data_IF_360179708294
#
_entry.id   IF_360179708294
#
_cell.length_a   1.000
_cell.length_b   1.000
_cell.length_c   1.000
_cell.angle_alpha   90.00
_cell.angle_beta   90.00
_cell.angle_gamma   90.00
#
_symmetry.space_group_name_H-M   'P 1'
#
loop_
_entity.id
_entity.type
_entity.pdbx_description
1 polymer ?
#
# COMPACT_ATOMS: atom_id res chain seq x y z
N UNK A 1 12.87 25.96 -8.14
CA UNK A 1 11.96 25.07 -7.97
C UNK A 1 11.08 24.90 -9.33
N UNK A 2 11.06 24.03 -9.70
CA UNK A 2 9.88 23.64 -10.83
C UNK A 2 8.51 23.81 -10.31
N UNK A 3 7.89 23.65 -11.70
CA UNK A 3 6.21 23.94 -11.06
C UNK A 3 5.35 22.94 -10.24
N UNK A 4 6.59 21.99 -9.84
CA UNK A 4 5.48 20.16 -9.65
C UNK A 4 6.15 20.17 -8.12
N UNK A 5 6.78 20.82 -7.84
CA UNK A 5 7.54 20.85 -6.19
C UNK A 5 6.39 21.45 -5.39
N UNK A 6 5.64 20.44 -4.28
CA UNK A 6 5.17 20.94 -3.27
C UNK A 6 5.85 21.84 -2.03
N UNK A 7 5.60 22.97 -1.83
CA UNK A 7 6.24 23.69 -0.80
C UNK A 7 5.88 23.08 0.60
N UNK A 8 6.45 22.25 1.29
CA UNK A 8 5.89 21.48 2.77
C UNK A 8 6.54 22.17 3.67
N UNK A 9 7.55 23.05 3.22
CA UNK A 9 8.25 23.99 4.52
C UNK A 9 7.26 25.46 5.22
N UNK A 10 6.83 25.83 4.04
CA UNK A 10 6.84 27.31 3.88
C UNK A 10 5.40 27.86 3.83
N UNK A 11 4.52 26.96 2.55
CA UNK A 11 3.35 27.26 1.62
C UNK A 11 1.97 26.83 3.09
N UNK A 12 0.94 27.22 2.60
CA UNK A 12 -0.12 26.82 3.81
C UNK A 12 -0.55 25.34 3.48
N UNK A 13 -0.77 24.69 4.81
CA UNK A 13 -0.65 22.89 5.28
C UNK A 13 -2.27 22.70 4.45
N UNK A 14 -3.19 23.12 4.30
CA UNK A 14 -4.20 22.93 3.99
C UNK A 14 -4.62 22.40 2.41
N UNK A 15 -3.81 23.35 1.34
CA UNK A 15 -3.53 22.79 0.20
C UNK A 15 -2.87 22.01 -0.32
N UNK A 16 -1.56 22.27 0.22
CA UNK A 16 -0.13 21.35 0.05
C UNK A 16 -0.75 20.17 0.58
N UNK A 17 -1.23 19.87 1.68
CA UNK A 17 -1.48 18.71 2.27
C UNK A 17 -2.53 17.39 1.02
N UNK A 18 -3.64 18.65 1.08
CA UNK A 18 -4.68 18.12 -0.23
C UNK A 18 -3.80 17.86 -1.56
N UNK A 19 -3.25 18.22 -2.28
CA UNK A 19 -2.50 18.27 -3.37
C UNK A 19 -1.63 17.15 -3.75
N UNK A 20 -1.16 16.53 -2.06
CA UNK A 20 -0.21 15.43 -1.49
C UNK A 20 -0.98 14.50 -2.14
N UNK A 21 -2.17 14.69 -1.16
CA UNK A 21 -3.23 13.53 -0.41
C UNK A 21 -4.17 12.96 -1.93
N UNK A 22 -4.35 13.86 -1.90
CA UNK A 22 -5.52 13.70 -3.22
C UNK A 22 -5.18 12.13 -4.69
N UNK A 23 -3.30 12.74 -4.95
CA UNK A 23 -2.72 11.85 -6.09
C UNK A 23 -2.38 10.44 -5.12
N UNK A 24 -2.13 10.55 -4.13
CA UNK A 24 -1.89 9.46 -3.29
C UNK A 24 -3.32 8.39 -2.94
N UNK A 25 -4.39 9.05 -2.89
CA UNK A 25 -5.33 7.78 -2.72
C UNK A 25 -5.64 7.52 -4.13
N UNK A 26 -5.71 8.89 -5.22
CA UNK A 26 -5.77 7.58 -6.14
C UNK A 26 -5.26 6.49 -6.70
N UNK A 27 -3.56 6.89 -6.26
CA UNK A 27 -2.85 5.94 -6.68
C UNK A 27 -3.36 4.55 -5.92
N UNK A 28 -3.90 4.40 -4.10
CA UNK A 28 -4.65 3.33 -3.73
C UNK A 28 -5.45 2.78 -3.93
N UNK A 29 -6.64 3.66 -4.92
CA UNK A 29 -7.59 3.30 -5.63
C UNK A 29 -7.32 2.80 -6.46
N UNK A 30 -6.73 3.02 -7.35
CA UNK A 30 -6.17 2.44 -8.45
C UNK A 30 -5.14 0.86 -8.63
N UNK A 31 -4.64 0.63 -7.27
CA UNK A 31 -3.83 -0.37 -7.02
C UNK A 31 -4.77 -1.17 -6.37
N UNK A 32 -6.48 -0.98 -5.89
CA UNK A 32 -7.20 -1.57 -5.79
C UNK A 32 -8.00 -2.26 -6.57
N UNK A 33 -8.08 -1.63 -7.56
CA UNK A 33 -8.69 -1.47 -9.22
C UNK A 33 -7.65 -3.00 -10.08
N UNK A 34 -6.48 -2.83 -9.53
CA UNK A 34 -5.64 -3.65 -10.57
C UNK A 34 -5.52 -5.00 -9.42
N UNK A 35 -6.14 -5.49 -8.34
CA UNK A 35 -6.65 -6.81 -7.70
C UNK A 35 -7.49 -7.57 -8.28
N UNK A 36 -8.53 -5.90 -8.39
CA UNK A 36 -10.20 -6.35 -8.67
C UNK A 36 -10.01 -6.72 -10.15
N UNK A 37 -9.16 -6.49 -10.93
CA UNK A 37 -8.94 -6.70 -12.39
C UNK A 37 -8.47 -7.94 -12.86
N UNK A 38 -7.45 -8.10 -12.15
CA UNK A 38 -6.55 -9.46 -11.74
C UNK A 38 -8.15 -10.84 -11.39
N UNK A 39 -8.87 -10.39 -10.32
CA UNK A 39 -9.65 -11.53 -10.23
C UNK A 39 -10.65 -11.49 -11.07
N UNK A 40 -11.37 -10.29 -11.39
CA UNK A 40 -12.14 -10.57 -12.47
C UNK A 40 -12.31 -11.12 -13.77
N UNK A 41 -10.71 -10.84 -14.17
CA UNK A 41 -10.50 -11.31 -15.44
C UNK A 41 -10.20 -13.01 -15.33
N UNK A 42 -9.30 -13.49 -13.99
CA UNK A 42 -9.59 -15.12 -14.01
C UNK A 42 -10.92 -15.35 -13.32
N UNK A 43 -11.94 -14.68 -12.88
CA UNK A 43 -13.45 -15.15 -12.58
C UNK A 43 -14.22 -15.64 -13.87
N UNK A 44 -13.66 -14.45 -14.72
CA UNK A 44 -15.01 -14.53 -16.15
C UNK A 44 -14.13 -15.55 -17.19
N UNK A 45 -12.61 -15.55 -17.30
CA UNK A 45 -11.96 -16.86 -18.44
C UNK A 45 -11.31 -17.21 -17.64
N UNK A 46 -10.77 -17.77 -16.55
CA UNK A 46 -10.14 -18.66 -16.40
C UNK A 46 -10.81 -19.85 -15.67
N UNK A 47 -10.51 -20.96 -15.40
CA UNK A 47 -11.19 -21.86 -14.29
C UNK A 47 -11.35 -21.55 -13.00
N UNK A 48 -12.17 -22.46 -12.66
CA UNK A 48 -12.59 -22.11 -11.22
C UNK A 48 -12.03 -22.60 -10.16
N UNK A 49 -10.58 -24.00 -10.44
CA UNK A 49 -9.22 -23.79 -10.18
C UNK A 49 -8.69 -22.70 -9.91
N UNK A 50 -8.36 -22.16 -10.59
CA UNK A 50 -7.49 -20.89 -11.08
C UNK A 50 -8.22 -19.72 -10.49
N UNK A 51 -9.09 -19.11 -9.98
CA UNK A 51 -9.51 -18.23 -8.77
C UNK A 51 -9.05 -18.90 -7.52
N UNK A 52 -9.27 -20.26 -7.22
CA UNK A 52 -9.28 -20.55 -5.64
C UNK A 52 -7.68 -20.56 -5.78
N UNK A 53 -6.96 -20.83 -6.83
CA UNK A 53 -5.16 -20.77 -6.39
C UNK A 53 -4.83 -19.44 -5.65
N UNK A 54 -5.10 -18.20 -7.05
CA UNK A 54 -5.02 -17.01 -7.15
C UNK A 54 -5.33 -16.36 -4.95
N UNK A 55 -6.62 -17.09 -5.23
CA UNK A 55 -7.18 -16.79 -3.45
C UNK A 55 -6.72 -16.86 -2.35
N UNK A 56 -5.51 -18.56 -2.38
CA UNK A 56 -4.91 -18.83 -1.48
C UNK A 56 -3.76 -18.26 -1.36
N UNK A 57 -2.81 -17.41 -2.65
CA UNK A 57 -2.10 -17.05 -2.72
C UNK A 57 -1.93 -15.37 -2.47
N UNK A 58 -2.83 -14.78 -1.93
CA UNK A 58 -3.12 -13.24 -1.67
C UNK A 58 -2.44 -12.84 -0.29
N UNK A 59 -2.72 -13.99 0.45
CA UNK A 59 -2.82 -13.57 1.93
C UNK A 59 -1.00 -13.01 1.80
N UNK A 60 -0.39 -14.51 1.33
CA UNK A 60 1.46 -14.48 1.05
C UNK A 60 2.04 -13.35 0.63
N UNK A 61 0.80 -12.97 -0.68
CA UNK A 61 1.82 -11.77 -1.47
C UNK A 61 1.22 -10.42 -0.51
N UNK A 62 -0.28 -10.60 -0.05
CA UNK A 62 -0.27 -9.43 0.96
C UNK A 62 0.94 -8.99 1.71
N UNK A 63 1.17 -9.97 2.57
CA UNK A 63 2.21 -10.14 3.25
C UNK A 63 3.40 -9.38 3.24
N UNK A 64 3.97 -10.01 2.15
CA UNK A 64 5.48 -9.70 1.20
C UNK A 64 5.63 -8.02 0.64
N UNK A 65 4.28 -7.97 0.04
CA UNK A 65 3.87 -6.05 -0.31
C UNK A 65 3.97 -5.26 0.60
N UNK A 66 3.22 -5.72 1.69
CA UNK A 66 3.17 -4.61 3.15
C UNK A 66 4.61 -4.62 3.71
N UNK A 67 5.21 -5.69 3.80
CA UNK A 67 6.69 -5.51 4.27
C UNK A 67 7.53 -4.21 3.55
N UNK A 68 7.17 -4.98 1.94
CA UNK A 68 8.24 -3.51 1.33
C UNK A 68 7.23 -2.62 1.23
N UNK A 69 6.29 -2.12 1.15
CA UNK A 69 5.52 -1.00 1.70
C UNK A 69 5.95 -0.11 3.54
N UNK A 70 6.05 -1.04 4.44
CA UNK A 70 7.04 -0.90 5.57
C UNK A 70 7.96 -0.29 5.46
N UNK A 71 9.39 -1.32 4.89
CA UNK A 71 10.40 -0.47 4.97
C UNK A 71 10.44 0.56 3.57
N UNK A 72 9.73 0.90 3.09
CA UNK A 72 9.63 2.39 1.77
C UNK A 72 9.34 3.48 2.90
N UNK A 73 8.17 2.85 3.88
CA UNK A 73 7.82 4.23 4.89
C UNK A 73 9.09 4.75 5.54
N UNK A 74 10.46 3.92 6.11
CA UNK A 74 11.54 4.08 6.55
C UNK A 74 12.58 4.88 5.54
N UNK A 75 12.65 4.74 4.34
CA UNK A 75 13.01 5.61 3.32
C UNK A 75 12.56 6.97 3.03
N UNK A 76 10.89 6.93 2.93
CA UNK A 76 10.54 8.86 2.87
C UNK A 76 10.83 8.77 4.02
N UNK A 77 10.82 8.67 5.13
CA UNK A 77 11.02 9.42 6.59
C UNK A 77 12.51 10.21 6.76
N UNK A 78 13.29 9.29 6.05
CA UNK A 78 14.77 9.69 6.44
C UNK A 78 15.21 10.43 5.15
N UNK A 79 14.95 10.50 4.37
CA UNK A 79 14.78 11.24 2.65
C UNK A 79 14.17 12.91 3.04
N UNK A 80 12.70 12.76 3.55
CA UNK A 80 12.25 14.05 4.15
C UNK A 80 12.75 14.66 4.77
N UNK A 81 13.32 14.08 5.65
CA UNK A 81 14.22 14.39 6.86
C UNK A 81 15.23 15.34 6.43
N UNK A 82 16.23 14.22 5.45
CA UNK A 82 17.11 15.31 4.89
C UNK A 82 17.17 16.18 4.01
N UNK A 83 15.67 16.42 3.65
CA UNK A 83 15.17 17.54 2.55
C UNK A 83 14.94 18.77 2.83
N UNK A 84 14.96 18.56 4.47
CA UNK A 84 14.00 19.98 5.41
C UNK A 84 15.39 20.33 5.72
N UNK A 85 16.55 19.18 6.14
CA UNK A 85 17.44 19.94 6.59
C UNK A 85 18.56 20.60 5.80
N UNK A 86 18.60 20.32 4.59
CA UNK A 86 19.16 20.69 3.36
C UNK A 86 20.25 19.59 3.12
N UNK A 87 20.09 18.76 3.68
CA UNK A 87 22.41 18.03 3.80
C UNK A 87 21.91 16.83 2.60
N UNK A 88 21.65 17.71 1.22
CA UNK A 88 21.62 17.03 -0.03
C UNK A 88 22.98 15.46 -0.30
N UNK A 89 24.14 15.81 0.72
CA UNK A 89 25.07 14.55 0.61
C UNK A 89 24.60 13.49 1.28
N UNK A 90 23.78 13.65 2.29
CA UNK A 90 23.34 12.51 3.42
C UNK A 90 21.77 12.05 2.57
N UNK A 91 21.06 13.13 1.53
CA UNK A 91 20.07 12.02 0.97
C UNK A 91 20.68 11.62 -0.33
N UNK A 92 21.55 12.06 -1.06
CA UNK A 92 22.46 11.09 -2.00
C UNK A 92 22.21 9.52 -1.59
N UNK A 93 23.02 9.66 -0.20
CA UNK A 93 23.37 8.08 0.13
C UNK A 93 22.10 7.51 -0.07
N UNK A 94 21.40 7.97 1.05
CA UNK A 94 19.42 7.46 1.45
C UNK A 94 18.93 6.99 -0.14
N UNK A 95 19.29 7.75 -1.09
CA UNK A 95 18.83 7.24 -2.37
C UNK A 95 19.20 6.11 -3.06
N UNK A 96 20.79 6.10 -2.71
CA UNK A 96 21.52 4.60 -3.57
C UNK A 96 21.20 3.95 -2.88
N UNK A 97 21.45 4.05 -1.52
CA UNK A 97 21.08 2.47 -0.46
C UNK A 97 19.85 2.49 -0.04
N UNK A 98 18.47 2.96 -0.76
CA UNK A 98 17.43 2.60 -0.56
C UNK A 98 17.59 1.82 -2.24
N UNK A 99 18.10 1.97 -2.86
CA UNK A 99 18.09 1.58 -4.11
C UNK A 99 18.80 -0.27 -3.92
N UNK A 100 19.46 0.12 -3.44
CA UNK A 100 20.49 -1.35 -3.10
C UNK A 100 19.75 -2.22 -1.92
N UNK A 101 19.06 -1.49 -1.10
CA UNK A 101 18.03 -2.19 -0.05
C UNK A 101 17.23 -2.74 -0.64
N UNK A 102 16.35 -1.96 -1.72
CA UNK A 102 14.97 -2.72 -2.53
C UNK A 102 15.62 -3.80 -3.81
N UNK A 103 16.72 -3.87 -4.44
CA UNK A 103 17.51 -4.96 -4.55
C UNK A 103 17.72 -5.91 -4.41
N UNK A 104 18.13 -5.74 -3.21
CA UNK A 104 18.53 -7.21 -2.15
C UNK A 104 17.41 -7.46 -1.55
N UNK A 105 16.33 -6.99 -0.84
CA UNK A 105 15.12 -6.88 -0.18
C UNK A 105 14.33 -7.91 -1.13
N UNK A 106 14.55 -7.74 -2.64
CA UNK A 106 13.44 -8.03 -4.02
C UNK A 106 14.49 -9.57 -4.19
N UNK A 107 15.84 -9.96 -4.01
CA UNK A 107 15.82 -10.76 -4.51
C UNK A 107 15.76 -12.04 -3.30
N UNK A 108 16.08 -11.57 -1.60
CA UNK A 108 16.08 -12.09 -0.94
C UNK A 108 14.68 -12.67 -0.77
N UNK A 109 13.68 -12.10 -1.05
CA UNK A 109 12.06 -12.51 -1.24
C UNK A 109 11.96 -13.34 -1.99
N UNK A 110 12.44 -13.26 -3.31
CA UNK A 110 12.21 -13.94 -4.41
C UNK A 110 12.68 -15.34 -4.62
N UNK A 111 14.08 -15.57 -3.93
CA UNK A 111 14.91 -16.43 -3.32
C UNK A 111 14.32 -17.26 -2.48
N UNK A 112 13.72 -16.91 -1.34
CA UNK A 112 12.72 -17.70 -0.52
C UNK A 112 11.89 -17.76 -0.86
N UNK A 113 10.99 -17.61 -2.00
CA UNK A 113 9.76 -17.43 -2.29
C UNK A 113 9.80 -18.53 -3.55
N UNK A 114 10.79 -18.52 -4.58
CA UNK A 114 10.88 -19.83 -5.48
C UNK A 114 10.78 -21.12 -4.69
N UNK A 115 12.39 -20.94 -3.36
CA UNK A 115 12.47 -22.09 -2.72
C UNK A 115 11.37 -22.66 -1.65
N UNK A 116 10.75 -21.86 -1.09
CA UNK A 116 10.23 -22.13 0.09
C UNK A 116 8.22 -22.13 -0.41
N UNK A 117 7.92 -21.58 -1.40
CA UNK A 117 6.41 -21.44 -2.20
C UNK A 117 5.53 -22.61 -1.95
N UNK A 118 5.88 -23.68 -2.12
CA UNK A 118 5.59 -24.75 -2.12
C UNK A 118 5.28 -25.41 -0.42
N UNK A 119 5.90 -25.44 0.21
CA UNK A 119 6.39 -25.92 1.68
C UNK A 119 5.14 -25.10 2.52
N UNK A 120 5.37 -23.79 2.04
CA UNK A 120 4.36 -22.34 2.60
C UNK A 120 2.79 -22.71 2.63
N UNK A 121 2.94 -22.97 1.08
CA UNK A 121 1.46 -23.29 0.28
C UNK A 121 0.76 -24.50 1.33
N UNK A 122 1.85 -25.89 1.46
CA UNK A 122 1.27 -26.82 2.69
C UNK A 122 0.66 -26.49 3.66
N UNK A 123 1.86 -25.51 4.06
CA UNK A 123 1.44 -25.31 5.30
C UNK A 123 0.41 -24.49 5.57
N UNK A 124 -0.14 -23.83 4.91
CA UNK A 124 -1.42 -22.61 4.59
C UNK A 124 -2.54 -23.79 4.23
N UNK A 125 -2.65 -24.95 4.30
CA UNK A 125 -3.61 -25.95 4.07
C UNK A 125 -4.38 -25.93 2.93
N UNK A 126 -3.60 -25.28 1.51
CA UNK A 126 -4.19 -25.36 0.31
C UNK A 126 -4.32 -26.75 -0.41
N UNK A 127 -5.48 -26.83 -0.51
CA UNK A 127 -5.69 -28.38 -1.45
C UNK A 127 -5.27 -28.44 -2.37
N UNK A 128 -5.05 -30.27 -2.57
CA UNK A 128 -4.04 -30.62 -3.11
C UNK A 128 -4.41 -30.15 -4.58
N UNK A 129 -6.22 -30.11 -5.47
CA UNK A 129 -6.27 -29.95 -6.52
C UNK A 129 -6.08 -28.58 -6.78
N UNK A 130 -5.43 -27.32 -6.07
CA UNK A 130 -4.93 -25.74 -6.52
C UNK A 130 -3.56 -25.98 -6.13
N UNK A 131 -3.25 -26.81 -4.94
CA UNK A 131 -1.68 -26.51 -5.16
C UNK A 131 -0.67 -26.14 -6.19
N UNK A 132 -0.56 -26.71 -6.85
CA UNK A 132 0.10 -27.10 -8.62
C UNK A 132 0.26 -25.54 -8.77
N UNK A 133 -1.29 -24.85 -9.41
CA UNK A 133 -1.73 -23.86 -10.12
C UNK A 133 -1.11 -22.48 -9.08
N UNK A 134 -1.25 -22.77 -7.46
CA UNK A 134 -0.75 -21.50 -6.87
C UNK A 134 0.66 -21.24 -6.49
N UNK A 135 1.68 -23.09 -6.96
CA UNK A 135 2.59 -22.76 -6.55
C UNK A 135 3.24 -22.13 -7.93
N UNK A 136 2.43 -22.30 -9.34
CA UNK A 136 3.51 -22.13 -10.39
C UNK A 136 2.73 -20.27 -10.32
N UNK A 137 1.53 -19.59 -9.94
CA UNK A 137 1.33 -18.51 -9.40
C UNK A 137 2.72 -17.90 -8.37
N UNK A 138 2.72 -18.74 -7.41
CA UNK A 138 3.27 -17.72 -6.32
C UNK A 138 5.11 -17.73 -7.11
N UNK A 139 5.34 -18.74 -7.76
CA UNK A 139 6.58 -18.81 -8.19
C UNK A 139 7.02 -17.44 -9.20
N UNK A 140 6.07 -17.29 -10.22
CA UNK A 140 5.75 -16.16 -11.06
C UNK A 140 5.74 -15.12 -10.45
N UNK A 141 5.09 -14.94 -9.54
CA UNK A 141 4.84 -13.20 -8.76
C UNK A 141 5.92 -13.16 -8.27
N UNK A 142 6.64 -13.95 -7.52
CA UNK A 142 7.82 -14.07 -6.43
C UNK A 142 8.94 -13.11 -7.22
N UNK A 143 9.17 -13.60 -8.70
CA UNK A 143 10.25 -12.37 -10.05
C UNK A 143 9.59 -11.18 -9.89
N UNK A 144 8.22 -10.40 -9.99
CA UNK A 144 7.67 -9.26 -9.78
C UNK A 144 8.05 -8.40 -8.49
N UNK A 145 8.40 -9.31 -7.09
CA UNK A 145 8.67 -8.86 -6.09
C UNK A 145 10.30 -7.54 -6.27
N UNK A 146 11.29 -8.26 -7.14
CA UNK A 146 12.62 -7.06 -7.24
C UNK A 146 11.93 -5.79 -8.01
N UNK A 147 11.00 -5.80 -9.17
CA UNK A 147 10.15 -4.68 -9.18
C UNK A 147 9.01 -3.90 -8.58
N UNK A 148 8.76 -4.64 -7.54
CA UNK A 148 7.61 -4.18 -6.55
C UNK A 148 8.40 -3.61 -5.76
N UNK A 149 9.70 -4.02 -5.21
CA UNK A 149 10.19 -3.49 -3.86
C UNK A 149 11.21 -2.00 -4.68
N UNK A 150 11.88 -1.93 -5.77
CA UNK A 150 12.33 -1.00 -6.45
C UNK A 150 11.55 0.12 -6.78
N UNK A 151 10.06 -0.21 -7.06
CA UNK A 151 9.03 1.08 -7.46
C UNK A 151 8.76 1.29 -6.04
N UNK A 152 8.29 0.55 -4.95
CA UNK A 152 7.93 1.12 -3.55
C UNK A 152 9.10 2.29 -2.56
N UNK A 153 10.79 1.79 -3.06
CA UNK A 153 11.31 2.44 -2.54
C UNK A 153 11.79 3.90 -3.70
N UNK A 154 11.61 3.59 -4.90
CA UNK A 154 11.75 4.57 -5.10
C UNK A 154 10.27 5.92 -5.37
N UNK A 155 9.20 5.45 -5.03
CA UNK A 155 8.01 6.18 -4.74
C UNK A 155 8.19 7.10 -3.67
N UNK A 156 8.52 5.97 -2.51
CA UNK A 156 9.10 6.33 -1.28
C UNK A 156 10.23 8.03 -1.43
N UNK A 157 11.18 7.85 -2.53
CA UNK A 157 12.20 9.33 -2.31
C UNK A 157 11.10 10.22 -3.32
N UNK A 158 10.03 10.19 -4.29
CA UNK A 158 9.48 11.07 -5.18
C UNK A 158 8.68 11.15 -4.18
N UNK A 159 7.79 10.86 -2.99
CA UNK A 159 6.89 11.15 -2.27
C UNK A 159 7.77 12.10 -1.09
N UNK A 160 9.10 12.00 -0.63
CA UNK A 160 10.04 12.66 0.26
C UNK A 160 10.36 13.83 -0.34
N UNK A 161 10.64 14.29 -2.00
CA UNK A 161 10.39 15.51 -2.42
C UNK A 161 9.64 16.26 -2.75
N UNK A 162 8.17 15.82 -2.26
CA UNK A 162 7.22 16.18 -2.84
C UNK A 162 6.07 15.91 -4.53
N UNK A 163 6.40 14.88 -5.03
CA UNK A 163 6.33 14.53 -5.80
C UNK A 163 5.08 13.55 -5.95
N UNK A 164 3.97 13.62 -5.79
CA UNK A 164 2.82 12.38 -5.83
C UNK A 164 2.09 12.25 -7.43
N UNK A 165 2.22 12.81 -8.03
CA UNK A 165 1.75 13.50 -9.77
C UNK A 165 2.45 11.94 -10.22
N UNK A 166 3.60 11.72 -10.29
CA UNK A 166 4.67 11.49 -11.25
C UNK A 166 4.08 9.54 -10.65
N UNK A 167 4.53 9.16 -9.59
CA UNK A 167 4.41 7.98 -8.98
C UNK A 167 2.68 7.26 -9.16
N UNK A 168 1.47 8.01 -9.44
CA UNK A 168 0.16 8.27 -9.97
C UNK A 168 0.11 8.09 -11.10
N UNK A 169 0.99 8.22 -12.35
CA UNK A 169 0.74 8.13 -12.98
C UNK A 169 1.90 6.91 -14.20
N UNK A 170 2.86 6.63 -13.43
CA UNK A 170 3.28 5.60 -13.31
C UNK A 170 2.60 4.38 -13.00
N UNK A 171 1.63 4.49 -12.13
CA UNK A 171 0.45 3.64 -11.74
C UNK A 171 -0.76 3.19 -12.69
N UNK A 172 -1.48 4.12 -13.05
CA UNK A 172 -2.02 4.36 -14.25
C UNK A 172 -1.62 3.59 -15.38
N UNK A 173 0.12 3.78 -16.29
CA UNK A 173 0.26 3.37 -17.11
C UNK A 173 0.41 1.41 -17.02
N UNK A 174 1.27 1.41 -15.70
CA UNK A 174 1.43 0.16 -15.37
C UNK A 174 -0.06 -0.72 -15.44
N UNK A 175 -1.02 -0.18 -14.76
CA UNK A 175 -2.47 -0.63 -14.83
C UNK A 175 -3.17 -0.75 -15.85
N UNK A 176 -3.11 0.07 -16.81
CA UNK A 176 -3.65 0.10 -18.34
C UNK A 176 -2.82 -1.24 -18.97
N UNK A 177 -1.44 -1.21 -18.67
CA UNK A 177 -0.97 -2.14 -19.41
C UNK A 177 -0.96 -4.07 -18.51
N UNK A 178 -1.36 -3.82 -17.31
CA UNK A 178 -1.79 -4.98 -16.57
C UNK A 178 -3.05 -5.71 -17.18
N UNK A 179 -4.18 -4.75 -17.29
CA UNK A 179 -4.98 -5.05 -18.37
C UNK A 179 -5.14 -5.74 -18.98
N UNK A 180 -4.61 -4.50 -20.02
CA UNK A 180 -4.33 -5.21 -21.42
C UNK A 180 -3.86 -6.25 -21.93
N UNK A 181 -2.57 -6.66 -21.28
CA UNK A 181 -1.76 -8.18 -21.02
C UNK A 181 -2.37 -8.85 -20.03
N UNK A 182 -3.33 -8.55 -19.40
CA UNK A 182 -4.35 -9.80 -18.42
C UNK A 182 -5.26 -10.44 -19.76
N UNK A 183 -5.81 -9.41 -20.62
CA UNK A 183 -6.80 -9.87 -21.30
C UNK A 183 -6.15 -11.25 -23.16
N UNK A 184 -4.58 -10.29 -23.11
CA UNK A 184 -3.72 -10.72 -24.52
C UNK A 184 -3.42 -12.26 -23.39
N UNK A 185 -2.97 -12.33 -22.14
CA UNK A 185 -2.13 -14.00 -22.24
C UNK A 185 -3.42 -14.95 -21.57
N UNK A 186 -4.71 -14.18 -21.22
CA UNK A 186 -5.39 -15.35 -20.95
C UNK A 186 -6.28 -15.70 -21.36
N UNK A 187 -6.75 -14.98 -22.85
CA UNK A 187 -7.59 -15.06 -23.83
C UNK A 187 -6.90 -15.70 -24.86
N UNK A 188 -5.86 -15.17 -25.55
CA UNK A 188 -5.52 -15.16 -26.80
C UNK A 188 -4.15 -16.71 -26.59
N UNK A 189 -4.08 -16.60 -25.47
CA UNK A 189 -2.48 -17.47 -25.36
C UNK A 189 -3.54 -18.79 -24.44
N UNK A 190 -4.66 -18.91 -23.41
CA UNK A 190 -5.18 -19.71 -23.02
C UNK A 190 -3.88 -20.08 -21.29
N UNK A 191 -3.34 -19.23 -21.09
CA UNK A 191 -2.49 -18.72 -20.22
C UNK A 191 -3.09 -18.55 -18.97
N UNK A 192 -3.86 -19.08 -18.27
CA UNK A 192 -4.62 -19.12 -17.11
C UNK A 192 -4.09 -17.88 -16.15
N UNK A 193 -3.52 -18.63 -15.05
CA UNK A 193 -2.74 -18.39 -13.34
C UNK A 193 -1.64 -17.66 -13.92
N UNK A 194 -0.79 -18.78 -14.99
CA UNK A 194 0.54 -17.97 -15.53
C UNK A 194 0.21 -16.88 -15.88
N UNK A 195 -0.65 -16.57 -16.70
CA UNK A 195 -0.86 -15.24 -17.52
C UNK A 195 -1.16 -14.09 -16.68
N UNK A 196 -1.87 -14.20 -15.87
CA UNK A 196 -2.24 -13.21 -14.86
C UNK A 196 -0.69 -12.89 -14.32
N UNK A 197 -0.16 -13.61 -13.34
CA UNK A 197 1.17 -13.50 -12.96
C UNK A 197 1.87 -12.68 -13.77
N UNK A 198 2.21 -13.09 -15.16
CA UNK A 198 3.27 -12.53 -16.01
C UNK A 198 2.95 -11.13 -16.33
N UNK A 199 1.52 -10.91 -16.53
CA UNK A 199 1.06 -9.75 -16.91
C UNK A 199 1.63 -8.45 -15.70
N UNK A 200 1.02 -9.71 -14.61
CA UNK A 200 1.46 -8.09 -13.17
C UNK A 200 3.43 -8.21 -13.12
N UNK A 201 3.74 -9.08 -13.26
CA UNK A 201 5.35 -8.80 -13.36
C UNK A 201 5.93 -7.71 -14.57
N UNK A 202 5.27 -8.06 -15.78
CA UNK A 202 5.30 -6.58 -16.72
C UNK A 202 4.98 -5.42 -16.01
N UNK A 203 3.87 -5.53 -15.86
CA UNK A 203 3.65 -4.11 -15.30
C UNK A 203 4.02 -3.42 -14.06
N UNK A 204 4.72 -3.95 -13.58
CA UNK A 204 5.51 -4.24 -11.88
C UNK A 204 6.73 -3.69 -12.68
N UNK A 205 7.36 -4.09 -13.58
CA UNK A 205 8.23 -3.63 -14.59
C UNK A 205 8.44 -2.60 -15.41
N UNK A 206 7.26 -2.42 -15.82
CA UNK A 206 7.05 -0.85 -16.60
C UNK A 206 7.20 -0.24 -15.52
N UNK A 207 6.61 0.08 -13.90
CA UNK A 207 6.33 0.81 -13.07
C UNK A 207 7.60 0.89 -12.27
N UNK A 208 8.45 0.35 -12.13
CA UNK A 208 10.07 0.25 -11.79
C UNK A 208 10.73 1.03 -12.59
N UNK A 209 10.79 0.80 -13.69
CA UNK A 209 11.53 1.62 -15.02
C UNK A 209 11.13 2.71 -15.45
N UNK A 210 9.98 3.36 -15.24
CA UNK A 210 9.15 4.39 -15.70
C UNK A 210 9.98 5.59 -13.95
N UNK A 211 9.75 4.95 -12.87
CA UNK A 211 10.00 5.42 -11.53
C UNK A 211 12.05 5.31 -11.78
N UNK A 212 12.81 4.43 -12.09
CA UNK A 212 14.17 4.50 -12.00
C UNK A 212 14.50 5.71 -13.48
N UNK A 213 13.61 5.88 -14.36
CA UNK A 213 14.13 6.93 -15.13
C UNK A 213 13.96 8.35 -14.52
N UNK A 214 12.65 8.51 -14.16
CA UNK A 214 12.58 9.51 -13.25
C UNK A 214 12.93 10.05 -12.50
N UNK A 215 13.92 9.08 -11.75
CA UNK A 215 14.72 9.60 -10.79
C UNK A 215 16.24 9.98 -11.28
N UNK A 216 16.65 8.90 -12.26
CA UNK A 216 18.13 9.33 -13.44
C UNK A 216 18.00 10.28 -13.87
N UNK A 217 17.03 10.95 -14.53
CA UNK A 217 16.80 12.17 -15.32
C UNK A 217 16.35 13.70 -14.31
N UNK A 218 16.82 13.23 -13.20
CA UNK A 218 15.96 14.46 -12.25
C UNK A 218 17.88 15.61 -12.07
N UNK A 219 17.47 16.63 -12.12
CA UNK A 219 18.67 17.40 -12.27
C UNK A 219 19.19 17.73 -10.63
N UNK A 220 18.07 17.50 -9.22
CA UNK A 220 18.45 17.59 -8.12
C UNK A 220 19.23 16.89 -7.35
N UNK A 221 19.28 16.63 -5.98
CA UNK A 221 20.14 15.69 -5.34
C UNK A 221 19.80 14.61 -5.54
N UNK A 222 18.62 14.33 -5.35
CA UNK A 222 17.56 13.20 -5.68
C UNK A 222 18.03 12.42 -6.73
N UNK A 223 18.93 13.09 -7.88
CA UNK A 223 19.29 12.21 -8.79
C UNK A 223 19.59 10.63 -8.24
N UNK A 224 19.99 9.86 -9.66
CA UNK A 224 20.66 8.31 -9.23
C UNK A 224 21.68 8.02 -10.31
N UNK A 225 22.80 7.94 -9.53
CA UNK A 225 23.92 7.51 -10.13
C UNK A 225 24.28 6.19 -9.99
N UNK A 226 23.95 5.11 -10.80
CA UNK A 226 23.73 3.65 -11.00
C UNK A 226 25.34 3.34 -10.26
N UNK A 227 26.18 3.67 -11.15
CA UNK A 227 27.54 3.22 -10.21
C UNK A 227 28.11 3.73 -9.06
N UNK A 228 26.76 4.31 -8.54
CA UNK A 228 27.29 4.70 -6.65
C UNK A 228 25.84 4.42 -6.06
N UNK A 229 25.34 3.01 -6.36
CA UNK A 229 24.67 2.33 -5.69
C UNK A 229 25.40 1.49 -4.88
N UNK A 230 25.11 2.01 -3.21
CA UNK A 230 25.94 1.51 -2.74
C UNK A 230 25.16 1.02 -0.98
N UNK A 231 25.50 -0.34 0.00
CA UNK A 231 25.04 -0.37 0.89
C UNK A 231 25.69 0.56 2.33
N UNK A 232 25.28 1.63 2.64
CA UNK A 232 25.98 2.27 3.89
C UNK A 232 24.89 1.85 4.79
N UNK A 233 25.71 0.97 6.24
CA UNK A 233 25.40 0.00 7.05
C UNK A 233 24.31 1.23 8.05
N UNK A 234 24.86 2.13 8.02
CA UNK A 234 24.09 3.30 9.10
C UNK A 234 22.66 3.95 8.65
N UNK A 235 23.01 3.99 7.21
CA UNK A 235 21.54 4.22 6.62
C UNK A 235 20.54 2.96 6.49
N UNK A 236 21.39 1.83 6.01
CA UNK A 236 20.39 0.43 6.38
C UNK A 236 19.42 0.66 7.21
N UNK A 237 20.57 0.57 8.50
CA UNK A 237 19.78 0.38 10.05
C UNK A 237 19.06 1.37 10.38
N UNK A 238 19.05 2.64 10.19
CA UNK A 238 18.09 3.76 10.20
C UNK A 238 16.86 3.12 9.57
N UNK A 239 16.87 2.73 8.08
CA UNK A 239 15.69 2.39 7.47
C UNK A 239 15.45 0.99 8.14
N UNK A 240 15.96 0.03 8.22
CA UNK A 240 15.30 -1.07 8.86
C UNK A 240 14.28 -0.65 10.73
N UNK A 241 14.99 0.24 11.43
CA UNK A 241 14.84 1.05 12.58
C UNK A 241 13.29 1.41 12.48
N UNK A 242 13.14 2.07 11.17
CA UNK A 242 11.80 2.64 11.19
C UNK A 242 10.91 1.62 10.39
N UNK A 243 11.44 1.08 9.51
CA UNK A 243 10.57 -0.07 8.44
C UNK A 243 10.29 -1.46 9.24
N UNK A 244 10.97 -1.98 10.00
CA UNK A 244 10.51 -3.33 10.91
C UNK A 244 9.27 -2.89 11.85
N UNK A 245 9.07 -2.52 12.52
CA UNK A 245 8.15 -1.98 13.18
C UNK A 245 7.41 -1.40 12.22
N UNK A 246 7.09 -0.67 11.37
CA UNK A 246 5.41 -0.75 10.67
C UNK A 246 5.46 -2.08 9.81
N UNK A 247 6.30 -2.93 9.05
CA UNK A 247 5.90 -3.84 8.86
C UNK A 247 5.45 -5.30 9.64
N UNK A 248 6.02 -5.39 11.10
CA UNK A 248 5.27 -6.22 12.16
C UNK A 248 3.70 -6.00 12.51
N UNK A 249 3.61 -4.09 12.98
CA UNK A 249 2.31 -3.90 12.60
C UNK A 249 1.47 -4.26 11.46
N UNK A 250 1.83 -4.18 10.39
CA UNK A 250 1.10 -4.97 9.09
C UNK A 250 0.58 -6.41 9.66
N UNK A 251 1.45 -6.91 9.85
CA UNK A 251 1.42 -8.66 10.02
C UNK A 251 0.18 -8.49 11.22
N UNK A 252 0.65 -8.06 11.88
CA UNK A 252 -0.23 -7.91 13.36
C UNK A 252 -1.96 -7.97 12.67
N UNK A 253 -2.00 -6.38 12.26
CA UNK A 253 -3.69 -5.91 11.99
C UNK A 253 -4.50 -7.20 10.77
N UNK A 254 -3.33 -7.94 10.00
CA UNK A 254 -3.48 -9.18 8.84
C UNK A 254 -4.34 -9.89 9.77
N UNK A 255 -3.39 -10.15 10.94
CA UNK A 255 -3.70 -11.79 11.98
C UNK A 255 -4.97 -11.15 12.84
N UNK A 256 -5.45 -9.64 12.69
CA UNK A 256 -6.55 -9.55 14.20
C UNK A 256 -7.53 -9.28 12.83
N UNK A 257 -7.64 -9.00 11.72
CA UNK A 257 -8.50 -8.63 10.67
C UNK A 257 -8.65 -9.88 10.24
N UNK A 258 -7.99 -11.56 10.26
CA UNK A 258 -8.29 -12.77 9.41
C UNK A 258 -9.30 -13.30 11.12
N UNK A 259 -8.80 -13.11 12.94
CA UNK A 259 -10.02 -13.42 13.77
C UNK A 259 -11.26 -12.54 13.86
N UNK A 260 -11.30 -11.48 13.89
CA UNK A 260 -12.63 -11.14 12.96
C UNK A 260 -13.58 -11.50 12.14
N UNK A 261 -12.52 -12.19 10.73
CA UNK A 261 -13.63 -12.72 9.99
C UNK A 261 -13.81 -14.09 10.10
N UNK A 262 -12.84 -14.46 10.87
CA UNK A 262 -13.19 -16.25 11.31
C UNK A 262 -14.49 -16.07 12.37
N UNK A 263 -14.82 -15.16 13.11
CA UNK A 263 -15.76 -15.03 13.62
C UNK A 263 -17.25 -15.14 13.35
N UNK A 264 -16.78 -13.81 12.08
CA UNK A 264 -18.29 -13.23 11.04
C UNK A 264 -18.34 -14.87 10.58
N UNK A 265 -17.40 -15.62 9.90
CA UNK A 265 -17.85 -16.55 9.19
C UNK A 265 -19.01 -17.69 10.03
N UNK A 266 -18.70 -17.66 11.50
CA UNK A 266 -19.77 -18.44 11.96
C UNK A 266 -21.06 -18.03 12.40
N UNK A 267 -21.51 -16.81 11.92
CA UNK A 267 -22.50 -16.08 11.53
C UNK A 267 -23.61 -16.79 10.27
N UNK A 268 -23.27 -17.17 9.44
CA UNK A 268 -23.21 -17.83 8.46
C UNK A 268 -23.56 -17.27 7.25
N UNK A 269 -23.85 -17.76 6.20
CA UNK A 269 -23.89 -17.66 4.59
C UNK A 269 -24.34 -16.13 4.88
N UNK A 270 -25.49 -15.60 4.92
CA UNK A 270 -26.01 -14.27 4.84
C UNK A 270 -25.36 -12.94 5.44
N UNK A 271 -25.10 -13.72 6.53
CA UNK A 271 -23.56 -12.60 7.10
C UNK A 271 -22.67 -12.18 6.65
N UNK A 272 -21.63 -13.19 6.42
CA UNK A 272 -20.71 -13.14 5.19
C UNK A 272 -20.83 -12.50 3.98
N UNK A 273 -22.01 -12.88 3.15
CA UNK A 273 -22.15 -12.15 1.72
C UNK A 273 -22.51 -10.44 2.75
N UNK A 274 -23.20 -10.48 3.40
CA UNK A 274 -23.34 -8.59 3.69
C UNK A 274 -22.11 -8.03 4.38
N UNK A 275 -21.66 -8.99 5.26
CA UNK A 275 -20.11 -8.67 5.64
C UNK A 275 -19.12 -7.73 4.75
N UNK A 276 -19.19 -9.29 3.70
CA UNK A 276 -18.61 -8.90 1.70
C UNK A 276 -18.69 -7.99 1.29
N UNK A 277 -20.06 -7.45 1.11
CA UNK A 277 -20.32 -6.22 0.48
C UNK A 277 -19.96 -4.96 1.19
N UNK A 278 -20.34 -4.93 2.68
CA UNK A 278 -20.07 -3.29 3.36
C UNK A 278 -18.51 -3.21 2.84
N UNK A 279 -17.70 -4.62 3.26
CA UNK A 279 -16.33 -4.51 3.61
C UNK A 279 -15.42 -3.79 2.17
N UNK A 280 -16.19 -4.22 1.47
CA UNK A 280 -15.97 -3.15 -0.04
C UNK A 280 -15.92 -2.05 -0.30
N UNK A 281 -17.25 -1.43 0.19
CA UNK A 281 -17.56 -0.08 0.41
C UNK A 281 -16.68 0.39 1.60
N UNK A 282 -16.37 -0.10 2.83
CA UNK A 282 -15.54 0.25 3.88
C UNK A 282 -14.12 0.53 3.54
N UNK A 283 -13.62 -0.01 2.10
CA UNK A 283 -11.94 -0.82 1.94
C UNK A 283 -11.93 1.03 1.29
N UNK A 284 -13.07 1.73 0.71
CA UNK A 284 -12.73 2.88 -0.22
C UNK A 284 -12.84 3.96 0.49
N UNK A 285 -13.74 4.15 1.55
CA UNK A 285 -13.53 4.57 2.48
C UNK A 285 -12.26 4.76 3.45
N UNK A 286 -11.64 3.48 3.90
CA UNK A 286 -10.38 3.70 4.51
C UNK A 286 -9.56 4.15 3.42
N UNK A 287 -9.21 3.93 2.32
CA UNK A 287 -7.92 4.13 1.65
C UNK A 287 -8.27 5.92 1.30
N UNK A 288 -9.22 6.58 1.68
CA UNK A 288 -9.55 8.24 1.76
C UNK A 288 -9.07 8.87 2.52
N UNK A 289 -9.36 7.79 3.84
CA UNK A 289 -8.36 8.31 5.23
C UNK A 289 -7.29 8.32 5.00
N UNK A 290 -6.69 6.59 5.48
CA UNK A 290 -5.41 6.41 5.18
C UNK A 290 -4.03 7.27 4.08
N UNK A 291 -5.02 7.96 3.09
CA UNK A 291 -3.88 8.57 1.84
C UNK A 291 -3.33 9.87 2.95
N UNK A 292 -3.71 10.32 4.26
CA UNK A 292 -3.23 11.37 4.79
C UNK A 292 -2.26 11.07 6.13
N UNK A 293 -2.39 9.87 6.16
CA UNK A 293 -1.30 8.92 7.17
C UNK A 293 0.07 9.23 6.58
N UNK A 294 0.46 8.95 5.01
CA UNK A 294 1.64 9.01 4.74
C UNK A 294 2.04 10.38 4.23
N UNK A 295 1.04 10.95 4.07
CA UNK A 295 0.96 12.85 3.78
C UNK A 295 1.55 13.19 5.14
N UNK A 296 1.02 13.00 6.02
CA UNK A 296 1.24 13.38 7.75
C UNK A 296 2.61 12.54 8.10
N UNK A 297 3.08 12.10 7.76
CA UNK A 297 4.75 11.38 7.93
C UNK A 297 5.88 12.04 6.95
N UNK A 298 5.38 12.60 5.83
CA UNK A 298 6.17 13.34 5.01
C UNK A 298 6.59 14.57 5.61
N UNK A 299 5.55 15.17 5.73
CA UNK A 299 5.33 16.40 6.30
C UNK A 299 6.15 16.86 7.17
N UNK A 300 5.56 16.12 8.13
CA UNK A 300 6.45 16.27 10.04
C UNK A 300 8.18 15.52 9.68
N UNK A 301 8.44 14.33 9.01
CA UNK A 301 9.75 14.46 8.92
C UNK A 301 10.40 15.33 7.83
N UNK A 302 10.07 16.52 7.60
CA UNK A 302 10.44 17.19 6.37
C UNK A 302 10.68 18.71 7.29
N UNK A 303 9.59 18.85 7.82
CA UNK A 303 9.89 20.09 9.36
C UNK A 303 10.80 20.07 9.98
N UNK A 304 11.13 18.54 10.59
CA UNK A 304 11.79 18.37 11.74
C UNK A 304 12.86 18.20 11.49
N UNK A 305 13.46 18.49 9.89
CA UNK A 305 14.83 18.28 8.95
C UNK A 305 15.02 19.67 8.86
N UNK A 306 14.00 20.72 8.96
CA UNK A 306 13.74 21.99 9.09
C UNK A 306 14.56 22.81 10.00
N UNK A 307 14.53 22.12 11.04
CA UNK A 307 14.16 22.01 12.73
C UNK A 307 12.59 23.21 12.70
N UNK A 308 11.62 22.98 12.40
CA UNK A 308 10.57 23.88 12.22
C UNK A 308 9.36 23.16 13.09
N UNK A 309 9.72 22.71 14.50
CA UNK A 309 8.81 21.93 15.48
C UNK A 309 7.60 22.52 15.90
N UNK A 310 7.09 23.82 15.84
CA UNK A 310 6.07 24.45 15.73
C UNK A 310 5.14 24.23 14.60
N UNK A 311 5.42 23.86 13.93
CA UNK A 311 4.15 23.38 12.47
C UNK A 311 3.93 22.00 12.85
N UNK A 312 4.71 21.17 13.31
CA UNK A 312 4.27 19.72 13.84
C UNK A 312 2.80 19.71 13.83
N UNK A 313 2.75 20.06 15.29
CA UNK A 313 1.13 20.18 16.14
C UNK A 313 -0.08 20.48 15.14
N UNK A 314 0.68 21.81 13.80
CA UNK A 314 -0.44 22.21 12.82
C UNK A 314 -0.60 21.11 11.92
N UNK A 315 0.43 20.26 11.28
CA UNK A 315 0.47 19.59 10.61
C UNK A 315 -0.43 18.37 10.81
N UNK A 316 -0.62 17.99 12.15
CA UNK A 316 -1.00 16.66 12.83
C UNK A 316 -2.36 16.83 12.95
N UNK A 317 -2.76 18.41 13.72
CA UNK A 317 -4.55 19.16 14.14
C UNK A 317 -4.73 18.99 12.10
N UNK A 318 -3.98 19.58 10.99
CA UNK A 318 -4.12 19.30 9.51
C UNK A 318 -4.79 18.26 9.16
N UNK A 319 -3.99 17.32 9.43
CA UNK A 319 -4.44 16.02 9.03
C UNK A 319 -5.28 15.09 9.87
N UNK A 320 -5.52 14.92 10.88
CA UNK A 320 -6.73 14.71 11.77
C UNK A 320 -7.92 14.80 11.39
N UNK A 321 -7.88 16.81 11.17
CA UNK A 321 -9.13 17.37 10.22
C UNK A 321 -9.46 16.99 9.30
N UNK A 322 -8.79 17.08 8.01
CA UNK A 322 -9.24 16.91 7.06
C UNK A 322 -9.61 14.89 6.66
N UNK A 323 -8.79 13.88 7.45
CA UNK A 323 -9.13 12.43 8.06
C UNK A 323 -10.64 12.39 8.40
N UNK A 324 -11.17 13.20 9.27
CA UNK A 324 -12.41 13.38 10.13
C UNK A 324 -13.42 13.73 8.69
N UNK A 325 -13.06 14.96 8.62
CA UNK A 325 -14.06 15.94 7.29
C UNK A 325 -14.35 14.45 6.35
N UNK A 326 -13.45 14.04 5.67
CA UNK A 326 -13.68 13.04 4.11
C UNK A 326 -13.88 11.74 4.89
N UNK A 327 -14.01 11.22 6.19
CA UNK A 327 -14.77 9.80 6.86
C UNK A 327 -15.98 10.15 7.40
N UNK A 328 -16.10 11.45 8.00
CA UNK A 328 -17.63 11.55 7.88
C UNK A 328 -18.51 11.91 6.92
N UNK A 329 -17.74 12.69 5.42
CA UNK A 329 -18.30 12.93 4.32
C UNK A 329 -18.75 11.35 4.06
N UNK A 330 -17.89 10.80 3.46
CA UNK A 330 -17.55 9.58 2.98
C UNK A 330 -18.29 8.52 3.66
N UNK A 331 -18.48 8.14 4.76
CA UNK A 331 -19.50 7.38 5.74
C UNK A 331 -20.29 7.97 6.03
N UNK A 332 -20.98 9.27 5.61
CA UNK A 332 -22.15 9.40 5.59
C UNK A 332 -23.23 9.20 4.46
N UNK A 333 -22.18 9.31 3.32
CA UNK A 333 -22.53 9.16 2.07
C UNK A 333 -22.94 7.75 2.10
N UNK A 334 -22.39 6.56 2.50
CA UNK A 334 -22.43 5.67 2.60
C UNK A 334 -23.35 4.87 3.37
N UNK A 335 -23.97 5.60 4.46
CA UNK A 335 -24.80 5.26 5.50
C UNK A 335 -26.37 5.50 4.66
N UNK A 336 -26.06 6.60 3.98
CA UNK A 336 -27.75 7.32 3.38
C UNK A 336 -27.50 6.64 2.10
N UNK A 337 -26.31 6.25 1.44
CA UNK A 337 -27.00 5.55 -0.19
C UNK A 337 -26.36 4.34 0.20
N UNK A 338 -26.50 3.41 1.43
CA UNK A 338 -25.97 1.99 1.79
C UNK A 338 -26.54 0.94 0.97
N UNK A 339 -27.91 1.47 1.01
CA UNK A 339 -28.69 0.44 0.29
C UNK A 339 -28.65 -0.04 -1.19
N UNK A 340 -28.14 1.10 -1.86
CA UNK A 340 -28.30 1.23 -3.38
C UNK A 340 -26.27 0.32 -3.38
N UNK A 341 -25.45 1.01 -2.67
CA UNK A 341 -24.69 0.87 -2.66
C UNK A 341 -23.66 -0.68 -2.30
N UNK A 342 -24.73 -1.52 -1.59
CA UNK A 342 -25.04 -2.69 -1.36
C UNK A 342 -25.22 -3.46 -2.28
N UNK A 343 -26.37 -3.34 -2.55
CA UNK A 343 -27.30 -3.75 -3.33
C UNK A 343 -26.46 -3.78 -5.58
N UNK A 344 -25.29 -3.15 -5.30
CA UNK A 344 -23.93 -3.22 -6.58
C UNK A 344 -23.69 -4.25 -6.23
N UNK A 345 -23.52 -4.54 -4.78
CA UNK A 345 -22.64 -6.54 -4.58
C UNK A 345 -23.65 -7.20 -4.34
N UNK A 346 -25.01 -7.23 -3.85
CA UNK A 346 -25.65 -8.40 -3.54
C UNK A 346 -27.17 -7.73 -4.01
N UNK A 347 -27.77 -8.70 -4.12
CA UNK A 347 -29.12 -8.64 -5.00
C UNK A 347 -30.39 -9.58 -3.44
N UNK A 348 -29.40 -9.85 -2.93
CA UNK A 348 -30.10 -10.64 -1.45
C UNK A 348 -30.51 -9.99 -0.28
N UNK A 349 -31.70 -8.93 -0.41
CA UNK A 349 -32.34 -8.10 0.62
C UNK A 349 -31.57 -8.79 1.97
N UNK A 350 -31.91 -10.04 2.70
CA UNK A 350 -31.09 -10.14 3.68
C UNK A 350 -29.49 -10.33 4.12
N UNK A 351 -28.86 -10.48 2.64
CA UNK A 351 -27.39 -9.73 3.04
C UNK A 351 -27.28 -7.86 2.44
N UNK A 352 -28.18 -7.26 2.28
CA UNK A 352 -28.28 -6.10 2.18
C UNK A 352 -28.06 -5.37 3.96
N UNK A 353 -29.34 -5.89 4.45
CA UNK A 353 -29.42 -5.72 5.95
C UNK A 353 -28.12 -6.02 6.71
N UNK A 354 -27.95 -6.73 6.75
CA UNK A 354 -26.82 -7.36 7.51
C UNK A 354 -25.69 -6.53 7.22
N UNK A 355 -25.03 -6.14 5.87
CA UNK A 355 -24.38 -5.28 5.24
C UNK A 355 -24.51 -3.92 6.17
N UNK A 356 -26.04 -3.54 6.05
CA UNK A 356 -26.63 -1.96 6.71
C UNK A 356 -26.29 -1.91 7.97
N UNK A 357 -26.65 -3.05 8.58
CA UNK A 357 -26.56 -3.12 10.41
C UNK A 357 -24.72 -2.80 10.73
N UNK A 358 -24.11 -3.99 10.04
CA UNK A 358 -21.95 -3.46 9.95
C UNK A 358 -21.84 -1.85 9.79
N UNK A 359 -22.21 -1.78 8.24
CA UNK A 359 -22.25 0.41 7.56
C UNK A 359 -22.35 0.86 8.62
N UNK A 360 -23.60 0.80 9.84
CA UNK A 360 -23.96 1.60 10.42
C UNK A 360 -23.33 1.19 11.89
N UNK A 361 -23.02 0.40 11.94
CA UNK A 361 -22.17 -0.30 13.52
C UNK A 361 -20.47 0.54 13.52
N UNK A 362 -20.11 0.37 12.51
CA UNK A 362 -18.60 0.46 11.78
C UNK A 362 -18.54 2.23 11.27
N UNK A 363 -19.08 3.16 10.68
CA UNK A 363 -19.54 4.53 10.09
C UNK A 363 -19.21 5.04 11.77
N UNK A 364 -19.76 4.84 12.61
CA UNK A 364 -19.31 5.85 13.60
C UNK A 364 -17.81 5.85 14.51
N UNK A 365 -17.20 4.64 14.96
CA UNK A 365 -16.18 4.36 15.20
C UNK A 365 -15.01 4.45 14.37
N UNK A 366 -15.31 4.90 12.75
CA UNK A 366 -14.55 4.59 11.82
C UNK A 366 -13.46 6.05 11.53
N UNK A 367 -14.04 6.65 12.28
CA UNK A 367 -13.21 8.23 12.43
C UNK A 367 -12.20 8.31 13.55
N UNK A 368 -12.27 7.47 14.45
CA UNK A 368 -11.29 6.98 15.32
C UNK A 368 -10.31 6.31 14.92
N UNK A 369 -10.50 4.99 13.44
CA UNK A 369 -9.44 4.67 13.11
C UNK A 369 -8.46 5.02 12.28
N UNK A 370 -9.20 6.10 11.61
CA UNK A 370 -8.47 7.20 10.71
C UNK A 370 -7.33 8.20 11.48
N UNK A 371 -8.15 8.02 12.92
CA UNK A 371 -6.99 9.15 13.99
C UNK A 371 -6.19 8.59 14.27
N UNK A 372 -5.99 6.84 14.77
CA UNK A 372 -4.84 6.03 15.29
C UNK A 372 -4.09 5.88 13.93
N UNK A 373 -4.95 5.72 12.88
CA UNK A 373 -3.89 5.59 11.68
C UNK A 373 -2.47 7.03 10.81
N UNK A 374 -3.65 8.51 11.17
CA UNK A 374 -2.83 9.01 11.06
C UNK A 374 -1.98 9.53 12.44
N UNK A 375 -2.23 9.74 13.45
CA UNK A 375 -1.49 9.96 14.61
C UNK A 375 0.45 8.43 14.92
N UNK A 376 -0.21 7.39 13.56
CA UNK A 376 0.74 6.69 13.70
C UNK A 376 1.77 7.26 12.53
N UNK A 377 1.25 7.87 11.77
CA UNK A 377 2.14 8.15 10.65
C UNK A 377 2.84 9.79 11.39
N UNK A 378 1.85 10.60 11.94
CA UNK A 378 2.74 11.74 13.04
C UNK A 378 4.13 11.06 13.38
N UNK A 379 3.53 10.24 14.43
CA UNK A 379 4.80 9.55 14.86
C UNK A 379 5.99 8.88 14.38
N UNK A 380 5.97 7.72 13.31
CA UNK A 380 6.85 8.14 12.26
C UNK A 380 7.44 9.03 12.06
N UNK A 381 6.68 10.21 11.49
CA UNK A 381 7.57 11.34 10.59
C UNK A 381 8.20 11.86 11.97
N UNK A 382 8.12 11.69 13.22
CA UNK A 382 9.25 11.92 14.02
C UNK A 382 10.13 10.80 14.68
N UNK A 383 10.42 10.08 13.83
CA UNK A 383 11.35 8.85 13.55
C UNK A 383 10.94 7.52 14.74
N UNK A 384 9.80 7.99 14.93
CA UNK A 384 9.20 6.81 16.50
C UNK A 384 8.59 5.91 15.57
N UNK A 385 8.91 4.70 15.13
CA UNK A 385 8.22 3.82 14.83
C UNK A 385 7.68 2.41 15.59
N UNK A 386 8.33 2.41 16.38
CA UNK A 386 8.24 1.40 18.00
C UNK A 386 7.21 1.87 18.46
N UNK A 387 6.77 2.75 18.84
CA UNK A 387 5.89 3.37 19.74
C UNK A 387 4.37 3.27 18.98
N UNK A 388 4.18 3.53 17.94
CA UNK A 388 3.06 3.10 16.92
C UNK A 388 2.60 2.23 16.84
N UNK A 389 3.44 1.18 16.64
CA UNK A 389 3.37 -0.43 16.50
C UNK A 389 2.87 -0.58 18.06
N UNK A 390 3.17 -0.82 19.23
CA UNK A 390 3.08 -0.78 20.36
C UNK A 390 1.67 -0.77 20.36
N UNK A 391 1.43 0.77 20.32
CA UNK A 391 -0.08 1.39 20.77
C UNK A 391 -0.97 0.76 19.39
N UNK A 392 -0.91 0.49 18.21
CA UNK A 392 -1.69 -0.31 17.58
C UNK A 392 -1.83 -2.19 18.23
N UNK A 393 -0.76 -2.84 18.89
CA UNK A 393 -0.46 -3.78 19.52
C UNK A 393 -1.55 -3.87 20.55
N UNK A 394 -1.48 -3.37 21.35
CA UNK A 394 -2.40 -3.09 22.55
C UNK A 394 -3.49 -2.46 22.59
N UNK A 395 -3.78 -1.63 21.43
CA UNK A 395 -4.85 -0.96 21.68
C UNK A 395 -5.77 -1.34 20.63
N UNK A 396 -5.45 -1.97 19.27
CA UNK A 396 -6.38 -2.34 18.37
C UNK A 396 -6.82 -3.94 18.27
N UNK A 397 -5.69 -4.54 18.79
CA UNK A 397 -5.21 -6.05 18.87
C UNK A 397 -5.56 -7.07 20.14
N UNK A 398 -5.25 -6.08 21.02
CA UNK A 398 -4.98 -6.47 22.05
C UNK A 398 -6.49 -6.92 23.65
#
# INVERSE_FOLDING_TARGET
MTKSEIDMTDGALLPSMLRFAIPLMAASVLQLLFNASDIAVLGNFGSTHSLAAVGSTVALVSLLTNFFIGMSIGTNVLASRCLGAKNYKRLRRVVHTSLALGVLAGIFSASVGVVFSARILVLMQTPESVLPLSVLYTKIYFFGMIPTAIYNFGAAILYANGETKKPLMFLIAAGITNVILNLIFVICFNMDVAGVATATVISQTLAMTLVLISLARRKDSSKIFFNQIRLNPEIVLSILKLGIPAGFQSVVFSLSNMVIQSAVNSFGPVYMAGTAASQNVDCFIWISMNAFQPTATTFISRNIGAKRYARINKITLCALGCGTVIGIVLGTIAILFGTALLGIYTSDAAAIEAGLVRLRMVGVPYVLCGWMDIMTGALRGLGSSFVPAVIALAGACG
#
